data_IF_339545336118
#
_entry.id   IF_339545336118
#
_cell.length_a   1.000
_cell.length_b   1.000
_cell.length_c   1.000
_cell.angle_alpha   90.00
_cell.angle_beta   90.00
_cell.angle_gamma   90.00
#
_symmetry.space_group_name_H-M   'P 1'
#
loop_
_entity.id
_entity.type
_entity.pdbx_description
1 polymer ?
#
# COMPACT_ATOMS: atom_id res chain seq x y z
N UNK A 1 12.61 -2.29 -7.96
CA UNK A 1 13.80 -3.33 -8.03
C UNK A 1 12.64 -4.51 -7.84
N UNK A 2 13.46 -5.11 -8.81
CA UNK A 2 12.72 -6.75 -8.54
C UNK A 2 13.25 -7.69 -7.35
N UNK A 3 12.46 -8.03 -6.36
CA UNK A 3 12.85 -8.82 -4.94
C UNK A 3 11.73 -10.19 -5.30
N UNK A 4 12.72 -11.21 -6.08
CA UNK A 4 11.92 -12.80 -6.17
C UNK A 4 12.02 -13.42 -4.94
N UNK A 5 12.72 -13.05 -4.05
CA UNK A 5 12.78 -14.23 -2.96
C UNK A 5 12.00 -13.87 -1.40
N UNK A 6 11.46 -12.41 -1.21
CA UNK A 6 11.09 -11.70 -0.12
C UNK A 6 9.36 -12.12 -0.41
N UNK A 7 8.88 -13.11 0.49
CA UNK A 7 7.62 -12.91 0.65
C UNK A 7 6.20 -12.09 1.59
N UNK A 8 7.24 -11.65 2.72
CA UNK A 8 6.74 -10.59 3.72
C UNK A 8 8.17 -9.34 3.55
N UNK A 9 7.52 -7.84 4.00
CA UNK A 9 8.11 -7.21 4.37
C UNK A 9 7.48 -6.80 5.33
N UNK A 10 8.53 -6.32 6.87
CA UNK A 10 8.08 -6.04 7.77
C UNK A 10 9.01 -4.63 8.50
N UNK A 11 9.03 -3.54 8.15
CA UNK A 11 9.75 -1.99 8.12
C UNK A 11 9.16 -1.52 9.43
N UNK A 12 9.84 -2.07 10.91
CA UNK A 12 9.47 -1.62 12.06
C UNK A 12 9.68 -0.08 12.65
N UNK A 13 11.74 0.27 12.00
CA UNK A 13 12.54 1.03 12.35
C UNK A 13 12.45 2.04 11.21
N UNK A 14 11.49 1.73 10.07
CA UNK A 14 12.20 2.24 8.58
C UNK A 14 11.21 3.72 8.75
N UNK A 15 11.54 5.25 8.68
CA UNK A 15 10.97 6.59 8.29
C UNK A 15 10.24 6.84 7.24
N UNK A 16 11.69 5.94 6.15
CA UNK A 16 11.28 6.33 4.91
C UNK A 16 11.11 5.64 4.42
N UNK A 17 10.80 5.53 3.56
CA UNK A 17 11.01 4.01 1.59
C UNK A 17 11.48 5.47 0.47
N UNK A 18 12.10 4.28 -0.27
CA UNK A 18 12.04 5.54 -1.74
C UNK A 18 11.12 4.69 -2.48
N UNK A 19 10.90 5.33 -3.69
CA UNK A 19 10.24 5.35 -4.42
C UNK A 19 10.73 4.16 -5.01
N UNK A 20 9.95 3.08 -6.09
CA UNK A 20 10.14 1.97 -6.51
C UNK A 20 10.84 0.38 -5.87
N UNK A 21 10.84 1.21 -4.37
CA UNK A 21 11.53 0.12 -3.33
C UNK A 21 11.56 -1.61 -3.74
N UNK A 22 10.12 -1.46 -3.89
CA UNK A 22 9.63 -3.06 -4.01
C UNK A 22 8.25 -3.35 -5.91
N UNK A 23 8.76 -2.51 -6.04
CA UNK A 23 7.77 -2.11 -7.19
C UNK A 23 8.26 -3.94 -8.26
N UNK A 24 6.47 -4.31 -8.47
CA UNK A 24 6.70 -5.49 -9.25
C UNK A 24 7.14 -6.72 -8.41
N UNK A 25 7.60 -6.69 -7.37
CA UNK A 25 8.04 -7.60 -6.85
C UNK A 25 6.91 -8.90 -6.65
N UNK A 26 7.22 -9.98 -7.37
CA UNK A 26 6.31 -10.67 -7.64
C UNK A 26 5.77 -11.92 -6.57
N UNK A 27 6.41 -11.63 -5.46
CA UNK A 27 6.40 -12.80 -3.95
C UNK A 27 5.78 -12.53 -3.11
N UNK A 28 5.73 -10.75 -2.76
CA UNK A 28 5.34 -10.18 -1.68
C UNK A 28 3.72 -10.00 -1.09
N UNK A 29 3.54 -11.01 -0.34
CA UNK A 29 2.40 -11.44 0.09
C UNK A 29 1.91 -10.29 1.40
N UNK A 30 2.47 -10.28 1.72
CA UNK A 30 2.57 -9.65 3.24
C UNK A 30 3.29 -8.03 3.58
N UNK A 31 2.86 -6.82 3.63
CA UNK A 31 3.35 -5.59 4.11
C UNK A 31 2.95 -5.18 5.67
N UNK A 32 3.83 -5.19 6.04
CA UNK A 32 3.50 -3.93 7.45
C UNK A 32 4.57 -2.96 7.65
N UNK A 33 3.90 -1.89 8.14
CA UNK A 33 4.98 -0.60 8.87
C UNK A 33 3.77 -0.20 9.84
N UNK A 34 5.22 0.07 10.81
CA UNK A 34 5.06 0.49 12.78
C UNK A 34 5.75 2.49 12.37
N UNK A 35 6.11 2.44 11.97
CA UNK A 35 6.89 3.98 11.91
C UNK A 35 6.74 5.38 10.42
N UNK A 36 6.59 4.28 9.67
CA UNK A 36 6.43 4.77 8.30
C UNK A 36 4.87 5.76 8.07
N UNK A 37 5.90 7.03 7.72
CA UNK A 37 4.25 8.03 7.63
C UNK A 37 3.93 8.86 6.24
N UNK A 38 4.62 7.76 5.09
CA UNK A 38 4.08 8.05 3.55
C UNK A 38 4.26 6.52 3.31
N UNK A 39 3.90 5.78 2.63
CA UNK A 39 4.17 5.03 1.54
C UNK A 39 4.02 5.47 0.27
N UNK A 40 5.04 5.78 -0.38
CA UNK A 40 5.57 6.09 -1.72
C UNK A 40 5.31 4.97 -3.28
N UNK A 41 4.99 5.17 -4.52
CA UNK A 41 4.60 4.43 -5.29
C UNK A 41 6.18 3.64 -5.52
N UNK A 42 5.90 2.43 -4.20
CA UNK A 42 6.38 1.59 -4.02
C UNK A 42 6.27 0.00 -4.15
N UNK A 43 5.49 -0.59 -4.08
CA UNK A 43 4.47 -1.73 -3.91
C UNK A 43 3.34 -1.82 -5.84
N UNK A 44 3.76 -0.68 -6.22
CA UNK A 44 2.79 -1.05 -7.89
C UNK A 44 3.26 -2.25 -8.26
N UNK A 45 2.53 -2.66 -8.47
CA UNK A 45 2.10 -4.07 -9.51
C UNK A 45 2.99 -5.08 -8.50
N UNK A 46 2.78 -5.13 -7.47
CA UNK A 46 3.10 -6.49 -6.37
C UNK A 46 1.76 -7.28 -6.10
N UNK A 47 1.66 -8.22 -7.38
CA UNK A 47 0.22 -9.20 -7.45
C UNK A 47 -0.17 -9.75 -6.86
N UNK A 48 0.60 -10.20 -5.46
CA UNK A 48 0.56 -11.32 -4.25
C UNK A 48 0.29 -10.45 -3.15
N UNK A 49 0.35 -9.33 -3.35
CA UNK A 49 0.43 -8.58 -1.89
C UNK A 49 -1.28 -8.55 -1.55
N UNK A 50 -1.83 -9.33 -0.42
CA UNK A 50 -2.96 -9.48 0.33
C UNK A 50 -3.20 -8.80 1.56
N UNK A 51 -2.46 -8.47 2.22
CA UNK A 51 -1.96 -8.35 3.18
C UNK A 51 -1.48 -7.14 3.66
N UNK A 52 -2.14 -5.63 4.03
CA UNK A 52 -1.51 -4.29 4.05
C UNK A 52 -1.83 -3.77 5.16
N UNK A 53 -1.05 -3.84 6.27
CA UNK A 53 -0.94 -3.37 7.84
C UNK A 53 -0.51 -1.83 7.90
N UNK A 54 -0.61 -1.28 8.98
CA UNK A 54 -0.15 0.01 9.36
C UNK A 54 -0.51 0.27 10.57
N UNK A 55 0.45 1.06 11.68
CA UNK A 55 0.39 1.02 12.64
C UNK A 55 0.37 2.96 13.24
N UNK A 56 0.49 3.56 12.32
CA UNK A 56 0.66 5.08 12.71
C UNK A 56 -0.16 5.29 11.31
N UNK A 57 -0.08 6.84 11.74
CA UNK A 57 -1.22 7.95 10.70
C UNK A 57 -0.40 7.89 9.55
N UNK A 58 -1.20 7.39 8.06
CA UNK A 58 -0.08 7.01 7.12
C UNK A 58 -0.73 8.16 5.86
N UNK A 59 0.24 8.45 4.62
CA UNK A 59 -0.28 8.86 3.51
C UNK A 59 0.26 8.00 2.42
N UNK A 60 -0.92 7.59 1.64
CA UNK A 60 -0.95 6.83 0.78
C UNK A 60 -0.62 7.59 -0.83
N UNK A 61 0.66 7.38 -1.03
CA UNK A 61 0.96 8.50 -2.57
C UNK A 61 0.56 8.10 -3.60
N UNK A 62 0.32 8.76 -4.63
CA UNK A 62 0.15 8.29 -6.02
C UNK A 62 0.59 6.66 -6.86
N UNK A 63 -0.19 5.83 -6.83
CA UNK A 63 0.23 4.42 -7.28
C UNK A 63 0.60 3.76 -6.08
N UNK A 64 0.86 4.18 -5.17
CA UNK A 64 1.34 3.11 -4.09
C UNK A 64 1.07 1.70 -3.59
N UNK A 65 -0.13 1.31 -4.04
CA UNK A 65 -0.20 0.22 -4.34
C UNK A 65 -0.74 -0.11 -6.07
N UNK A 66 -0.70 0.67 -6.97
CA UNK A 66 -1.47 0.18 -8.11
C UNK A 66 -1.34 -0.89 -8.55
N UNK A 67 -2.30 -1.79 -9.15
CA UNK A 67 -1.77 -3.05 -9.93
C UNK A 67 -1.67 -3.89 -8.51
N UNK A 68 -2.03 -4.19 -7.37
CA UNK A 68 -1.87 -5.29 -6.44
C UNK A 68 -3.18 -6.14 -6.51
N UNK A 69 -3.61 -6.94 -7.65
CA UNK A 69 -4.69 -7.48 -8.25
C UNK A 69 -4.87 -8.36 -7.21
N UNK A 70 -4.52 -9.03 -5.89
CA UNK A 70 -4.71 -9.45 -5.26
C UNK A 70 -4.97 -9.16 -3.59
N UNK A 71 -4.96 -7.56 -3.69
CA UNK A 71 -5.45 -6.90 -2.54
C UNK A 71 -6.55 -7.23 -1.90
N UNK A 72 -7.04 -7.91 -1.06
CA UNK A 72 -8.78 -8.24 -0.92
C UNK A 72 -9.20 -7.06 0.36
N UNK A 73 -8.06 -6.91 1.17
CA UNK A 73 -8.74 -5.66 2.40
C UNK A 73 -7.42 -4.70 2.61
N UNK A 74 -8.00 -3.72 3.03
CA UNK A 74 -6.91 -2.58 3.48
C UNK A 74 -7.73 -1.86 4.74
N UNK A 75 -6.95 -1.71 6.01
CA UNK A 75 -7.56 -1.20 6.93
C UNK A 75 -6.22 -0.11 6.99
N UNK A 76 -6.78 1.00 7.10
CA UNK A 76 -5.78 2.17 6.91
C UNK A 76 -6.16 2.95 8.64
N UNK A 77 -5.39 3.21 9.55
CA UNK A 77 -5.29 3.64 10.86
C UNK A 77 -6.07 5.43 10.33
N UNK A 78 -5.36 6.19 11.51
CA UNK A 78 -5.12 7.56 10.95
C UNK A 78 -4.80 7.89 9.63
N UNK A 79 -5.65 7.92 8.60
CA UNK A 79 -4.66 8.03 7.26
C UNK A 79 -5.01 9.81 6.84
N UNK A 80 -3.95 10.88 6.67
CA UNK A 80 -4.16 11.45 6.23
C UNK A 80 -4.51 11.90 4.75
N UNK A 81 -3.91 11.11 3.71
CA UNK A 81 -4.23 11.86 2.83
C UNK A 81 -4.36 10.57 1.88
N UNK A 82 -5.06 10.02 0.91
CA UNK A 82 -5.13 9.04 -0.21
C UNK A 82 -4.72 9.80 -1.29
N UNK A 83 -3.61 9.84 -2.17
CA UNK A 83 -3.66 10.12 -3.73
C UNK A 83 -4.11 9.92 -4.72
N UNK A 84 -4.39 10.32 -5.51
CA UNK A 84 -5.32 9.77 -6.90
C UNK A 84 -4.32 8.38 -7.05
N UNK A 85 -5.10 7.43 -7.92
CA UNK A 85 -4.55 5.85 -8.24
C UNK A 85 -4.00 5.28 -7.66
N UNK A 86 -3.72 5.88 -6.14
CA UNK A 86 -3.40 5.10 -5.39
C UNK A 86 -3.36 3.55 -5.04
N UNK A 87 -4.70 3.06 -5.13
CA UNK A 87 -5.13 1.83 -5.60
C UNK A 87 -5.91 0.87 -6.73
N UNK A 88 -5.26 1.62 -7.75
CA UNK A 88 -5.87 1.68 -9.24
C UNK A 88 -5.34 0.34 -9.62
N UNK A 89 -6.57 -0.71 -10.24
CA UNK A 89 -6.23 -1.79 -10.59
C UNK A 89 -6.19 -3.02 -9.40
N UNK A 90 -6.80 -2.31 -8.32
CA UNK A 90 -6.55 -3.31 -6.99
C UNK A 90 -8.05 -4.04 -7.02
N UNK A 91 -8.15 -4.66 -8.02
CA UNK A 91 -9.60 -5.44 -8.34
C UNK A 91 -10.48 -6.46 -7.86
N UNK A 92 -9.63 -7.12 -6.51
CA UNK A 92 -10.00 -7.76 -5.92
C UNK A 92 -10.30 -7.16 -4.52
N UNK A 93 -10.01 -5.57 -4.22
CA UNK A 93 -10.40 -5.11 -3.21
C UNK A 93 -11.80 -5.29 -2.76
N UNK A 94 -11.78 -5.67 -2.06
CA UNK A 94 -13.97 -6.29 -1.55
C UNK A 94 -14.18 -5.00 -0.23
N UNK A 95 -12.61 -4.56 0.58
CA UNK A 95 -13.08 -3.96 1.84
C UNK A 95 -12.12 -2.90 2.39
N UNK A 96 -12.46 -1.99 2.61
CA UNK A 96 -11.54 -1.13 2.87
C UNK A 96 -12.40 0.02 3.73
N UNK A 97 -11.32 0.08 5.22
CA UNK A 97 -11.80 0.30 6.61
C UNK A 97 -10.98 1.81 7.07
N UNK A 98 -11.67 2.86 7.83
CA UNK A 98 -10.35 4.18 7.97
C UNK A 98 -11.33 4.33 9.28
N UNK A 99 -10.62 4.12 10.31
CA UNK A 99 -10.81 4.79 12.09
C UNK A 99 -11.60 6.25 11.77
N UNK A 100 -10.34 7.08 11.79
CA UNK A 100 -10.77 8.98 11.19
C UNK A 100 -10.52 8.89 10.04
N UNK A 101 -11.49 8.99 8.74
CA UNK A 101 -11.44 9.65 7.97
C UNK A 101 -10.97 11.16 7.59
N UNK A 102 -9.80 11.00 6.73
CA UNK A 102 -9.11 11.66 5.80
C UNK A 102 -9.47 12.45 4.85
N UNK A 103 -8.36 12.72 3.89
CA UNK A 103 -8.67 13.22 2.64
C UNK A 103 -8.61 12.31 1.03
N UNK A 104 -9.54 11.57 1.17
CA UNK A 104 -9.50 10.65 0.11
C UNK A 104 -9.72 11.44 -1.36
N UNK A 105 -8.88 11.62 -2.20
CA UNK A 105 -8.71 11.87 -3.64
C UNK A 105 -9.64 11.22 -4.68
N UNK A 106 -10.04 11.92 -5.65
CA UNK A 106 -10.71 11.11 -6.67
C UNK A 106 -10.03 10.10 -7.29
N UNK A 107 -10.90 9.10 -8.07
CA UNK A 107 -9.72 8.15 -8.63
C UNK A 107 -9.24 7.22 -8.10
N UNK A 108 -9.09 7.11 -6.75
CA UNK A 108 -8.05 6.69 -5.89
C UNK A 108 -8.48 4.91 -5.62
N UNK A 109 -9.16 4.12 -5.86
CA UNK A 109 -9.94 3.09 -6.05
C UNK A 109 -10.54 2.58 -7.08
N UNK A 110 -9.77 3.25 -8.30
CA UNK A 110 -10.27 2.85 -9.76
C UNK A 110 -9.90 1.34 -10.01
N UNK A 111 -10.51 0.68 -9.98
CA UNK A 111 -10.78 -1.20 -10.26
C UNK A 111 -11.56 -1.41 -11.56
#
# INVERSE_FOLDING_TARGET
MNCPALTTVSLNTVNYLGTDSFTKCPNIVSVSFDKLQQVPNCFSGCKKVKDVSFHDAILCSEEAFKDCISLETITLPSTRIIYPSSFKGCTSLKSFSIPRLGDIREECFSG
#
